data_IF_692907319710
#
_entry.id   IF_692907319710
#
_cell.length_a   1.000
_cell.length_b   1.000
_cell.length_c   1.000
_cell.angle_alpha   90.00
_cell.angle_beta   90.00
_cell.angle_gamma   90.00
#
_symmetry.space_group_name_H-M   'P 1'
#
loop_
_entity.id
_entity.type
_entity.pdbx_description
1 polymer ?
#
# COMPACT_ATOMS: atom_id res chain seq x y z
N UNK A 1 7.91 -54.81 -6.32
CA UNK A 1 7.36 -54.02 -7.45
C UNK A 1 6.15 -53.36 -7.11
N UNK A 2 6.17 -52.38 -5.74
CA UNK A 2 4.99 -51.71 -5.79
C UNK A 2 4.89 -49.95 -5.40
N UNK A 3 6.16 -49.58 -6.15
CA UNK A 3 6.39 -48.40 -5.63
C UNK A 3 6.28 -47.05 -6.85
N UNK A 4 5.40 -47.34 -8.08
CA UNK A 4 5.08 -46.19 -9.13
C UNK A 4 3.46 -45.97 -8.80
N UNK A 5 2.55 -46.09 -8.27
CA UNK A 5 1.55 -45.25 -8.29
C UNK A 5 1.23 -44.67 -7.22
N UNK A 6 1.78 -44.72 -6.15
CA UNK A 6 2.37 -43.62 -5.03
C UNK A 6 2.97 -42.57 -5.46
N UNK A 7 3.85 -42.65 -6.28
CA UNK A 7 4.69 -41.48 -6.93
C UNK A 7 4.07 -40.74 -7.92
N UNK A 8 3.06 -41.03 -8.62
CA UNK A 8 2.35 -40.11 -9.77
C UNK A 8 1.36 -39.93 -9.01
N UNK A 9 0.66 -40.41 -7.91
CA UNK A 9 -0.61 -39.27 -7.28
C UNK A 9 0.38 -38.29 -6.34
N UNK A 10 0.96 -38.13 -5.98
CA UNK A 10 2.11 -37.02 -5.13
C UNK A 10 2.18 -36.22 -6.16
N UNK A 11 2.66 -36.36 -7.07
CA UNK A 11 3.61 -35.69 -8.23
C UNK A 11 1.82 -34.81 -8.97
N UNK A 12 0.73 -35.61 -8.93
CA UNK A 12 -0.07 -34.92 -9.62
C UNK A 12 -0.86 -34.14 -7.86
N UNK A 13 -1.11 -34.05 -7.24
CA UNK A 13 -0.79 -33.32 -6.06
C UNK A 13 -0.41 -32.23 -6.19
N UNK A 14 1.04 -32.06 -6.24
CA UNK A 14 2.02 -31.42 -5.95
C UNK A 14 1.94 -30.35 -7.21
N UNK A 15 1.53 -30.85 -8.61
CA UNK A 15 1.36 -30.03 -9.64
C UNK A 15 0.04 -29.51 -9.47
N UNK A 16 -1.04 -29.81 -8.78
CA UNK A 16 -1.96 -29.42 -8.17
C UNK A 16 -2.47 -27.81 -7.08
N UNK A 17 -1.12 -28.16 -6.42
CA UNK A 17 -0.76 -27.09 -5.31
C UNK A 17 -0.32 -25.63 -6.07
N UNK A 18 0.96 -26.45 -6.58
CA UNK A 18 1.83 -25.29 -7.73
C UNK A 18 0.45 -24.48 -8.88
N UNK A 19 -0.17 -25.05 -9.23
CA UNK A 19 -1.25 -24.16 -9.89
C UNK A 19 -2.06 -23.54 -9.32
N UNK A 20 -2.68 -23.93 -8.16
CA UNK A 20 -3.53 -22.93 -6.70
C UNK A 20 -2.38 -21.89 -6.25
N UNK A 21 -1.48 -21.80 -5.94
CA UNK A 21 -0.59 -21.21 -5.56
C UNK A 21 0.02 -20.05 -6.85
N UNK A 22 0.27 -20.11 -8.23
CA UNK A 22 -0.09 -19.97 -8.94
C UNK A 22 -1.41 -18.33 -9.77
N UNK A 23 -1.89 -19.26 -9.29
CA UNK A 23 -3.79 -18.53 -9.17
C UNK A 23 -3.90 -17.35 -7.97
N UNK A 24 -3.43 -18.04 -6.96
CA UNK A 24 -3.33 -16.92 -5.83
C UNK A 24 -2.04 -15.99 -5.82
N UNK A 25 -1.19 -15.96 -6.55
CA UNK A 25 -0.10 -15.26 -6.88
C UNK A 25 -0.84 -14.06 -7.94
N UNK A 26 -1.14 -14.17 -8.83
CA UNK A 26 -1.81 -13.67 -9.28
C UNK A 26 -3.17 -12.54 -9.23
N UNK A 27 -4.11 -13.11 -7.99
CA UNK A 27 -4.62 -12.57 -7.35
C UNK A 27 -4.58 -11.50 -6.04
N UNK A 28 -2.83 -12.10 -5.85
CA UNK A 28 -2.24 -11.04 -5.10
C UNK A 28 -1.89 -9.97 -5.74
N UNK A 29 -1.00 -9.99 -6.90
CA UNK A 29 -0.46 -9.14 -7.60
C UNK A 29 -1.53 -7.96 -7.96
N UNK A 30 -3.03 -8.75 -8.60
CA UNK A 30 -4.04 -7.61 -8.82
C UNK A 30 -3.75 -6.40 -7.29
N UNK A 31 -4.11 -7.85 -6.17
CA UNK A 31 -4.29 -7.13 -4.36
C UNK A 31 -3.44 -5.64 -4.49
N UNK A 32 -2.23 -6.07 -4.86
CA UNK A 32 -1.09 -4.82 -4.41
C UNK A 32 -1.46 -3.87 -5.28
N UNK A 33 -1.71 -4.08 -6.29
CA UNK A 33 -2.00 -2.91 -7.05
C UNK A 33 -3.16 -2.08 -7.06
N UNK A 34 -4.62 -2.82 -6.51
CA UNK A 34 -5.80 -1.86 -5.80
C UNK A 34 -5.49 -1.61 -4.48
N UNK A 35 -4.33 -1.88 -3.76
CA UNK A 35 -4.30 -1.38 -2.20
C UNK A 35 -3.77 -0.32 -2.27
N UNK A 36 -2.26 0.14 -3.53
CA UNK A 36 -1.99 0.96 -4.15
C UNK A 36 -3.00 2.53 -4.43
N UNK A 37 -3.19 1.92 -5.44
CA UNK A 37 -4.69 2.83 -6.00
C UNK A 37 -5.83 3.59 -5.07
N UNK A 38 -6.21 2.41 -3.49
CA UNK A 38 -6.86 2.84 -2.47
C UNK A 38 -5.69 4.01 -1.56
N UNK A 39 -4.41 3.49 -0.88
CA UNK A 39 -3.89 4.40 -0.38
C UNK A 39 -3.52 5.78 -1.23
N UNK A 40 -3.67 5.64 -2.52
CA UNK A 40 -3.69 7.04 -2.88
C UNK A 40 -4.52 7.98 -2.98
N UNK A 41 -5.60 7.35 -2.96
CA UNK A 41 -7.12 8.17 -2.78
C UNK A 41 -7.26 8.29 -1.63
N UNK A 42 -6.79 7.38 -0.20
CA UNK A 42 -7.19 7.88 1.18
C UNK A 42 -6.56 9.02 1.44
N UNK A 43 -5.17 9.28 0.90
CA UNK A 43 -4.04 10.50 1.40
C UNK A 43 -4.61 11.49 0.85
N UNK A 44 -5.22 11.42 -0.71
CA UNK A 44 -5.90 12.88 -0.99
C UNK A 44 -7.27 13.17 -0.25
N UNK A 45 -7.85 12.19 0.22
CA UNK A 45 -8.73 12.23 1.55
C UNK A 45 -8.65 13.29 2.60
N UNK A 46 -7.23 12.58 3.35
CA UNK A 46 -6.66 12.91 4.42
C UNK A 46 -6.68 14.11 4.38
N UNK A 47 -5.70 14.77 3.23
CA UNK A 47 -5.29 15.88 2.89
C UNK A 47 -6.59 17.26 3.22
N UNK A 48 -7.53 16.78 2.57
CA UNK A 48 -8.72 17.75 3.18
C UNK A 48 -9.19 17.77 4.16
N UNK A 49 -8.39 17.10 5.39
CA UNK A 49 -10.28 16.75 6.92
C UNK A 49 -8.79 17.64 7.40
N UNK A 50 -9.51 18.53 8.48
CA UNK A 50 -9.12 19.86 9.12
C UNK A 50 -8.22 18.96 10.57
N UNK A 51 -8.67 18.04 10.49
CA UNK A 51 -8.32 16.86 11.42
C UNK A 51 -7.68 15.50 10.91
N UNK A 52 -6.55 15.49 10.48
CA UNK A 52 -5.89 14.10 9.38
C UNK A 52 -5.56 13.14 10.38
N UNK A 53 -5.16 12.26 8.96
CA UNK A 53 -4.60 10.82 10.00
C UNK A 53 -5.28 9.82 10.74
N UNK A 54 -4.47 9.32 11.74
CA UNK A 54 -4.87 8.77 12.66
C UNK A 54 -6.41 9.32 13.95
N UNK A 55 -6.33 10.47 13.58
CA UNK A 55 -7.05 11.91 14.44
C UNK A 55 -8.81 11.95 14.04
N UNK A 56 -8.51 11.57 12.87
CA UNK A 56 -9.56 11.50 11.81
C UNK A 56 -10.47 10.22 11.32
N UNK A 57 -10.09 9.38 12.52
CA UNK A 57 -10.54 7.95 12.30
C UNK A 57 -12.13 7.98 12.35
N UNK A 58 -12.64 7.10 11.06
CA UNK A 58 -14.41 7.61 11.50
C UNK A 58 -15.09 6.07 11.59
N UNK A 59 -15.00 5.48 12.68
CA UNK A 59 -15.32 4.01 13.12
C UNK A 59 -16.74 3.77 12.58
N UNK A 60 -17.53 4.50 11.82
CA UNK A 60 -19.06 4.47 11.72
C UNK A 60 -18.68 3.74 10.53
N UNK A 61 -17.85 4.86 9.92
CA UNK A 61 -17.53 4.84 8.06
C UNK A 61 -17.03 3.13 7.86
N UNK A 62 -16.51 3.01 8.86
CA UNK A 62 -15.43 1.80 8.57
C UNK A 62 -16.33 0.46 8.75
N UNK A 63 -17.05 0.53 10.24
CA UNK A 63 -18.17 -0.48 10.54
C UNK A 63 -19.19 -0.66 9.32
N UNK A 64 -19.71 0.37 8.68
CA UNK A 64 -20.55 0.43 7.15
C UNK A 64 -19.70 -0.36 6.04
N UNK A 65 -18.77 -0.10 5.99
CA UNK A 65 -17.43 -0.16 4.71
C UNK A 65 -17.62 -1.79 4.73
N UNK A 66 -17.32 -2.20 6.18
CA UNK A 66 -17.38 -4.02 6.60
C UNK A 66 -18.14 -4.56 6.26
N UNK A 67 -19.81 -3.99 6.70
CA UNK A 67 -20.75 -4.97 6.91
C UNK A 67 -21.38 -4.53 4.83
N UNK A 68 -21.05 -3.48 4.10
CA UNK A 68 -21.01 -3.61 3.00
C UNK A 68 -20.15 -4.86 1.85
N UNK A 69 -18.82 -5.01 2.70
CA UNK A 69 -17.98 -5.87 2.12
C UNK A 69 -18.36 -7.29 2.22
N UNK A 70 -19.08 -7.81 3.61
CA UNK A 70 -19.45 -8.75 4.09
C UNK A 70 -20.60 -9.79 3.06
N UNK A 71 -21.11 -8.30 2.78
CA UNK A 71 -22.50 -8.95 1.40
C UNK A 71 -21.85 -9.46 0.12
N UNK A 72 -20.43 -8.63 0.16
CA UNK A 72 -20.11 -9.69 -0.91
C UNK A 72 -18.55 -10.75 -0.95
N UNK A 73 -18.43 -10.94 0.37
CA UNK A 73 -17.64 -11.91 0.43
C UNK A 73 -17.94 -12.64 1.95
N UNK A 74 -19.16 -13.25 1.59
CA UNK A 74 -19.69 -13.78 2.90
C UNK A 74 -19.24 -14.90 3.38
N UNK A 75 -17.92 -15.55 2.77
CA UNK A 75 -17.33 -16.58 3.47
C UNK A 75 -15.98 -16.70 4.32
N UNK A 76 -15.72 -14.70 4.04
CA UNK A 76 -14.86 -14.15 5.13
C UNK A 76 -15.84 -13.56 6.60
N UNK A 77 -17.24 -13.27 6.11
CA UNK A 77 -17.80 -12.31 6.93
C UNK A 77 -17.16 -10.89 7.78
N UNK A 78 -18.17 -10.10 8.84
CA UNK A 78 -17.86 -9.09 8.78
C UNK A 78 -16.38 -9.19 9.75
N UNK A 79 -16.27 -9.77 10.87
CA UNK A 79 -15.43 -9.69 11.66
C UNK A 79 -13.93 -9.92 10.78
N UNK A 80 -13.55 -10.67 10.21
CA UNK A 80 -12.28 -10.97 9.74
C UNK A 80 -12.52 -9.82 8.49
N UNK A 81 -13.18 -9.52 7.96
CA UNK A 81 -12.87 -8.31 7.08
C UNK A 81 -12.75 -7.56 7.75
N UNK A 82 -12.93 -7.01 8.99
CA UNK A 82 -13.13 -5.39 9.80
C UNK A 82 -11.81 -6.22 10.25
N UNK A 83 -10.46 -6.98 10.36
CA UNK A 83 -9.56 -6.91 10.76
C UNK A 83 -8.75 -7.09 9.51
N UNK A 84 -8.78 -7.25 8.73
CA UNK A 84 -7.87 -7.06 7.14
C UNK A 84 -8.22 -5.55 6.65
N UNK A 85 -9.46 -4.84 7.00
CA UNK A 85 -9.90 -3.72 6.61
C UNK A 85 -8.97 -2.37 7.69
N UNK A 86 -9.11 -2.69 8.81
CA UNK A 86 -8.14 -2.34 9.94
C UNK A 86 -6.53 -2.11 9.57
N UNK A 87 -6.35 -2.91 9.02
CA UNK A 87 -4.68 -3.73 8.73
C UNK A 87 -4.73 -2.32 7.22
N UNK A 88 -4.98 -2.76 6.33
CA UNK A 88 -5.60 -1.59 5.08
C UNK A 88 -5.63 -0.63 5.14
N UNK A 89 -6.62 -0.07 6.19
CA UNK A 89 -6.65 1.50 6.15
C UNK A 89 -5.22 1.90 7.35
N UNK A 90 -5.04 1.27 8.51
CA UNK A 90 -3.46 2.08 9.02
C UNK A 90 -2.05 1.97 8.39
N UNK A 91 -2.15 1.43 7.79
CA UNK A 91 -0.78 1.54 6.96
C UNK A 91 -1.20 2.49 5.70
N UNK A 92 -2.12 2.71 5.43
CA UNK A 92 -2.69 3.41 4.58
C UNK A 92 -2.64 5.10 4.96
N UNK A 93 -2.84 5.52 6.16
CA UNK A 93 -2.75 6.16 6.77
C UNK A 93 -1.42 6.42 7.22
N UNK A 94 -0.48 5.60 7.34
CA UNK A 94 1.04 5.55 7.98
C UNK A 94 1.80 5.91 6.65
N UNK A 95 1.41 5.54 5.36
CA UNK A 95 2.35 5.85 4.05
C UNK A 95 2.34 7.57 4.34
N UNK A 96 0.88 7.70 3.89
CA UNK A 96 0.25 8.98 4.18
C UNK A 96 0.90 10.00 4.88
N UNK A 97 1.12 9.50 5.60
CA UNK A 97 1.26 10.69 7.32
C UNK A 97 3.38 11.12 7.01
N UNK A 98 3.97 9.61 6.51
CA UNK A 98 4.96 9.75 6.24
C UNK A 98 5.65 10.35 4.79
N UNK A 99 4.77 10.80 4.02
CA UNK A 99 4.56 11.39 2.52
C UNK A 99 4.48 13.09 2.96
N UNK A 100 3.52 13.42 4.01
CA UNK A 100 3.02 14.46 4.71
C UNK A 100 4.71 15.59 5.56
N UNK A 101 5.04 14.31 6.31
CA UNK A 101 6.15 14.59 7.08
C UNK A 101 7.66 15.41 6.06
N UNK A 102 7.80 14.69 4.64
CA UNK A 102 8.87 14.67 4.06
C UNK A 102 8.39 15.67 3.16
N UNK A 103 6.78 16.24 2.95
CA UNK A 103 6.95 17.18 1.98
C UNK A 103 7.52 18.75 2.83
N UNK A 104 7.19 18.45 4.43
CA UNK A 104 7.17 19.46 5.43
C UNK A 104 8.63 19.74 5.64
N UNK A 105 9.76 19.34 5.56
CA UNK A 105 11.09 19.40 5.66
C UNK A 105 11.78 20.34 4.60
N UNK A 106 12.30 21.13 5.13
CA UNK A 106 12.56 22.76 4.38
C UNK A 106 14.02 22.03 3.07
N UNK A 107 14.19 21.79 1.71
CA UNK A 107 14.92 21.89 1.18
C UNK A 107 16.28 22.51 1.88
N UNK A 108 17.12 22.07 2.19
CA UNK A 108 18.39 22.48 2.78
C UNK A 108 18.88 22.41 1.66
N UNK A 109 19.08 24.51 1.32
CA UNK A 109 19.93 24.96 -0.22
C UNK A 109 21.58 24.39 -0.67
N UNK A 110 21.06 23.78 -1.57
CA UNK A 110 22.82 23.73 -2.09
C UNK A 110 22.99 25.05 -2.54
N UNK A 111 24.14 25.60 -1.53
CA UNK A 111 25.08 26.81 -1.96
C UNK A 111 25.84 26.25 -2.79
N UNK A 112 25.53 26.97 -4.06
CA UNK A 112 26.35 27.31 -4.90
C UNK A 112 27.88 27.86 -4.45
N UNK A 113 28.56 27.46 -5.38
CA UNK A 113 30.13 28.04 -5.17
C UNK A 113 29.94 29.46 -5.68
N UNK A 114 30.35 30.28 -4.87
CA UNK A 114 30.29 31.85 -5.22
C UNK A 114 31.00 32.02 -6.82
N UNK A 115 30.75 32.60 -7.22
CA UNK A 115 31.66 33.23 -8.62
C UNK A 115 32.21 34.33 -8.33
N UNK A 116 33.80 34.03 -8.20
CA UNK A 116 34.55 34.55 -8.09
C UNK A 116 34.42 35.95 -8.79
N UNK A 117 34.27 37.56 -8.49
CA UNK A 117 34.02 38.57 -8.75
C UNK A 117 35.58 38.83 -9.58
N UNK A 118 35.58 39.10 -11.11
CA UNK A 118 36.95 39.13 -11.60
C UNK A 118 36.63 40.46 -12.81
N UNK A 119 37.33 40.81 -12.74
CA UNK A 119 37.79 41.62 -14.08
C UNK A 119 36.71 43.46 -14.24
N UNK A 120 37.19 44.39 -14.87
CA UNK A 120 38.03 44.35 -15.98
C UNK A 120 39.69 45.79 -14.95
N UNK A 121 40.49 45.41 -15.77
CA UNK A 121 41.44 46.91 -15.77
C UNK A 121 40.68 47.69 -16.79
N UNK A 122 41.73 48.51 -16.74
CA UNK A 122 41.53 50.19 -17.68
C UNK A 122 42.70 50.97 -17.45
N UNK A 123 43.21 51.46 -18.91
CA UNK A 123 45.01 52.06 -19.18
C UNK A 123 44.13 53.21 -19.24
N UNK A 124 44.97 54.30 -19.04
CA UNK A 124 45.75 54.70 -20.17
C UNK A 124 47.17 54.94 -19.88
#
# INVERSE_FOLDING_TARGET
MHDRHHATGTENVDERIRDLRGRIDLMDAELAELLERRALVAAQVQRLKPVGYFAGRDMTRERELVERMAERAPRLGAEHLATIMDSVIGAGLAVAQEEAAGRDRPRSGTSGPGRRTGRPGERP
#
